data_IF_141958395780
#
_entry.id   IF_141958395780
#
_cell.length_a   1.000
_cell.length_b   1.000
_cell.length_c   1.000
_cell.angle_alpha   90.00
_cell.angle_beta   90.00
_cell.angle_gamma   90.00
#
_symmetry.space_group_name_H-M   'P 1'
#
loop_
_entity.id
_entity.type
_entity.pdbx_description
1 polymer ?
#
# COMPACT_ATOMS: atom_id res chain seq x y z
N UNK A 1 -38.49 53.00 7.15
CA UNK A 1 -38.11 51.56 7.20
C UNK A 1 -36.99 50.97 6.66
N UNK A 2 -36.05 50.64 7.67
CA UNK A 2 -34.63 50.05 7.31
C UNK A 2 -34.58 48.96 7.79
N UNK A 3 -34.40 48.16 6.86
CA UNK A 3 -34.04 46.58 7.44
C UNK A 3 -32.80 46.10 7.92
N UNK A 4 -32.75 46.11 8.75
CA UNK A 4 -31.48 45.06 9.32
C UNK A 4 -31.69 43.58 8.79
N UNK A 5 -30.79 43.29 7.82
CA UNK A 5 -30.47 41.96 7.67
C UNK A 5 -29.33 41.27 8.61
N UNK A 6 -29.31 40.83 9.24
CA UNK A 6 -28.38 40.12 9.95
C UNK A 6 -27.84 38.79 9.29
N UNK A 7 -26.74 38.76 8.87
CA UNK A 7 -26.34 37.24 8.44
C UNK A 7 -25.73 36.92 9.93
N UNK A 8 -26.20 35.59 10.14
CA UNK A 8 -25.47 34.44 11.12
C UNK A 8 -23.92 33.83 10.35
N UNK A 9 -22.84 34.74 10.98
CA UNK A 9 -21.46 34.17 10.58
C UNK A 9 -21.78 32.28 11.39
N UNK A 10 -22.06 31.67 10.15
CA UNK A 10 -21.36 30.26 10.89
C UNK A 10 -20.29 29.11 10.87
N UNK A 11 -19.64 29.69 12.27
CA UNK A 11 -18.03 29.24 12.99
C UNK A 11 -18.21 28.03 12.41
N UNK A 12 -17.48 27.48 11.60
CA UNK A 12 -16.91 26.12 11.68
C UNK A 12 -16.09 26.07 12.32
N UNK A 13 -16.39 25.29 13.53
CA UNK A 13 -15.57 24.46 14.57
C UNK A 13 -14.97 23.33 14.13
N UNK A 14 -13.86 23.40 13.47
CA UNK A 14 -12.57 22.37 13.15
C UNK A 14 -11.81 21.82 14.09
N UNK A 15 -12.34 20.60 14.17
CA UNK A 15 -12.12 19.93 15.21
C UNK A 15 -10.51 19.40 15.12
N UNK A 16 -9.89 19.64 15.86
CA UNK A 16 -8.31 19.31 15.76
C UNK A 16 -8.29 18.03 15.39
N UNK A 17 -7.72 17.73 14.00
CA UNK A 17 -7.30 15.94 14.53
C UNK A 17 -5.79 16.14 14.55
N UNK A 18 -5.82 15.15 15.50
CA UNK A 18 -4.23 14.10 16.28
C UNK A 18 -3.94 13.53 16.02
N UNK A 19 -3.04 13.17 15.40
CA UNK A 19 -2.27 12.04 15.20
C UNK A 19 -2.02 10.90 16.31
N UNK A 20 -2.29 9.35 15.73
CA UNK A 20 -2.01 8.87 17.02
C UNK A 20 -1.00 8.22 16.70
N UNK A 21 0.34 8.33 17.13
CA UNK A 21 1.66 8.30 16.98
C UNK A 21 1.85 6.13 17.03
N UNK A 22 1.48 5.99 17.79
CA UNK A 22 1.44 4.57 18.57
C UNK A 22 0.63 3.58 17.32
N UNK A 23 -0.61 4.04 16.77
CA UNK A 23 -1.17 3.04 15.60
C UNK A 23 -0.76 3.60 14.11
N UNK A 24 0.06 4.77 14.15
CA UNK A 24 0.96 5.06 12.47
C UNK A 24 2.23 4.89 12.29
N UNK A 25 2.53 4.89 10.88
CA UNK A 25 3.71 5.11 10.81
C UNK A 25 3.97 5.63 9.13
N UNK A 26 5.09 6.42 8.57
CA UNK A 26 5.30 6.90 7.50
C UNK A 26 4.98 8.14 6.93
N UNK A 27 4.53 8.84 8.30
CA UNK A 27 4.27 10.51 8.29
C UNK A 27 5.38 11.20 8.73
N UNK A 28 6.72 11.01 8.87
CA UNK A 28 7.85 11.98 9.19
C UNK A 28 9.13 11.52 7.98
N UNK A 29 9.87 11.44 8.54
CA UNK A 29 10.56 11.71 7.04
C UNK A 29 11.34 10.06 6.42
N UNK A 30 11.84 9.16 7.26
CA UNK A 30 11.71 7.85 7.33
C UNK A 30 10.67 6.80 8.09
N UNK A 31 10.48 5.93 7.71
CA UNK A 31 9.39 4.98 8.01
C UNK A 31 9.31 4.63 8.93
N UNK A 32 10.55 4.01 9.41
CA UNK A 32 11.37 3.38 10.86
C UNK A 32 12.57 3.94 11.11
N UNK A 33 12.69 4.14 12.17
CA UNK A 33 13.97 4.57 12.90
C UNK A 33 15.21 2.88 12.37
N UNK A 34 14.80 1.72 12.28
CA UNK A 34 15.78 0.95 11.87
C UNK A 34 15.21 0.16 10.55
N UNK A 35 15.99 -0.43 10.32
CA UNK A 35 15.57 -1.46 8.91
C UNK A 35 14.76 -2.93 9.39
N UNK A 36 14.48 -2.97 10.84
CA UNK A 36 13.61 -4.31 11.35
C UNK A 36 12.70 -4.15 11.98
N UNK A 37 12.21 -3.62 12.46
CA UNK A 37 11.14 -2.71 13.27
C UNK A 37 10.43 -1.76 12.49
N UNK A 38 9.18 -1.44 13.01
CA UNK A 38 7.94 -0.68 12.95
C UNK A 38 7.46 0.00 14.50
N UNK A 39 7.83 0.87 14.74
CA UNK A 39 7.69 1.34 16.17
C UNK A 39 6.07 1.39 16.24
N UNK A 40 5.30 0.59 17.64
CA UNK A 40 3.82 0.51 17.79
C UNK A 40 3.63 -0.55 16.63
N UNK A 41 4.37 -1.53 15.39
CA UNK A 41 3.45 -2.59 14.47
C UNK A 41 4.41 -3.81 14.49
N UNK A 42 3.74 -4.88 14.75
CA UNK A 42 4.03 -6.26 14.67
C UNK A 42 3.74 -6.60 13.40
N UNK A 43 5.54 -7.05 12.65
CA UNK A 43 5.28 -7.44 11.32
C UNK A 43 6.05 -8.99 10.87
N UNK A 44 5.34 -9.51 10.21
CA UNK A 44 5.67 -11.05 10.07
C UNK A 44 5.05 -11.28 8.68
N UNK A 45 5.47 -12.88 7.80
CA UNK A 45 4.73 -13.73 7.16
C UNK A 45 4.94 -15.15 7.49
N UNK A 46 4.35 -15.72 6.36
CA UNK A 46 4.39 -17.09 6.03
C UNK A 46 5.13 -16.87 4.50
N UNK A 47 5.93 -17.76 4.10
CA UNK A 47 6.84 -17.87 2.84
C UNK A 47 7.77 -17.22 2.67
N UNK A 48 7.69 -15.76 3.35
CA UNK A 48 8.65 -15.00 3.28
C UNK A 48 9.08 -13.63 4.41
N UNK A 49 9.87 -13.11 4.78
CA UNK A 49 9.97 -11.79 5.67
C UNK A 49 9.42 -10.69 4.93
N UNK A 50 8.91 -10.15 5.44
CA UNK A 50 8.59 -8.21 4.94
C UNK A 50 9.80 -7.87 4.84
N UNK A 51 10.28 -7.12 4.15
CA UNK A 51 11.25 -6.25 4.35
C UNK A 51 10.78 -4.26 4.79
N UNK A 52 11.45 -4.10 5.36
CA UNK A 52 11.19 -2.74 6.13
C UNK A 52 12.46 -1.81 5.35
N UNK A 53 12.00 -1.06 4.60
CA UNK A 53 12.97 -0.06 3.98
C UNK A 53 13.02 1.48 4.08
N UNK A 54 13.40 2.41 3.92
CA UNK A 54 13.71 3.76 4.32
C UNK A 54 12.75 4.20 4.30
N UNK A 55 11.40 4.11 3.17
CA UNK A 55 10.39 4.77 2.82
C UNK A 55 9.39 3.98 2.59
N UNK A 56 9.44 2.76 2.89
CA UNK A 56 8.18 1.76 2.61
C UNK A 56 8.29 0.01 3.08
N UNK A 57 7.63 -0.63 3.46
CA UNK A 57 7.18 -1.71 3.94
C UNK A 57 6.74 -2.74 2.56
N UNK A 58 7.69 -3.53 2.19
CA UNK A 58 7.16 -4.70 1.29
C UNK A 58 7.13 -5.75 1.90
N UNK A 59 5.61 -5.80 1.67
CA UNK A 59 4.28 -7.13 2.53
C UNK A 59 4.71 -8.46 1.62
N UNK A 60 4.63 -7.94 0.54
CA UNK A 60 4.76 -9.08 -0.71
C UNK A 60 5.98 -8.85 -1.40
N UNK A 61 7.11 -9.94 -1.81
CA UNK A 61 7.51 -9.56 -2.53
C UNK A 61 7.33 -9.79 -4.24
N UNK A 62 7.97 -9.37 -5.26
CA UNK A 62 7.69 -9.79 -6.31
C UNK A 62 8.38 -11.32 -7.16
N UNK A 63 8.89 -12.20 -6.01
CA UNK A 63 9.26 -13.56 -6.23
C UNK A 63 9.32 -13.67 -4.82
N UNK A 64 9.70 -14.78 -4.29
CA UNK A 64 8.86 -16.30 -4.60
C UNK A 64 7.19 -15.94 -4.34
N UNK A 65 6.64 -16.57 -5.24
CA UNK A 65 4.73 -16.40 -4.99
C UNK A 65 4.39 -16.99 -3.83
N UNK A 66 3.49 -17.67 -4.01
CA UNK A 66 2.68 -18.39 -2.34
C UNK A 66 3.14 -17.39 -0.79
N UNK A 67 3.11 -16.23 -1.17
CA UNK A 67 3.71 -15.50 0.05
C UNK A 67 2.79 -15.01 1.13
N UNK A 68 2.67 -15.06 2.44
CA UNK A 68 1.84 -13.92 2.89
C UNK A 68 2.89 -12.91 3.79
N UNK A 69 1.99 -11.84 4.10
CA UNK A 69 2.81 -11.01 4.89
C UNK A 69 1.58 -10.05 5.97
N UNK A 70 2.09 -9.53 7.00
CA UNK A 70 0.97 -8.39 8.07
C UNK A 70 1.97 -7.72 8.66
N UNK A 71 1.94 -6.55 9.18
CA UNK A 71 1.36 -5.96 10.05
C UNK A 71 0.52 -5.29 10.51
N UNK A 72 0.87 -5.29 12.13
CA UNK A 72 -0.50 -5.23 12.95
C UNK A 72 0.09 -4.39 13.99
N UNK A 73 -0.69 -2.93 14.57
CA UNK A 73 -0.73 -2.48 15.39
C UNK A 73 -0.49 -3.20 16.89
N UNK A 74 0.34 -2.69 17.91
CA UNK A 74 -0.22 -3.29 18.97
C UNK A 74 -1.36 -3.08 19.85
N UNK A 75 -0.86 -1.05 19.93
CA UNK A 75 -2.23 -0.52 20.27
C UNK A 75 -3.75 -0.49 19.90
N UNK A 76 -4.40 -0.65 20.72
CA UNK A 76 -5.92 -1.19 20.27
C UNK A 76 -6.57 1.14 20.05
N UNK A 77 -6.82 0.81 19.28
CA UNK A 77 -7.72 2.24 18.93
C UNK A 77 -8.54 2.84 20.04
N UNK A 78 -8.83 3.78 20.91
CA UNK A 78 -9.88 3.91 21.74
C UNK A 78 -10.48 5.12 21.27
N UNK A 79 -10.43 5.54 20.63
CA UNK A 79 -11.11 6.82 19.88
C UNK A 79 -12.64 6.12 18.89
N UNK A 80 -13.66 6.25 19.07
CA UNK A 80 -14.67 5.98 18.85
C UNK A 80 -14.98 6.46 17.28
N UNK A 81 -14.50 7.97 16.89
CA UNK A 81 -14.84 9.00 16.14
C UNK A 81 -12.98 9.04 15.50
N UNK A 82 -12.63 8.10 14.06
CA UNK A 82 -11.53 8.54 13.73
C UNK A 82 -11.28 8.79 12.10
N UNK A 83 -9.96 8.99 11.50
CA UNK A 83 -9.63 8.89 10.03
C UNK A 83 -8.61 8.18 10.12
N UNK A 84 -8.23 7.31 8.66
CA UNK A 84 -6.94 6.71 8.53
C UNK A 84 -6.53 7.33 7.10
N UNK A 85 -5.86 7.36 6.37
CA UNK A 85 -4.96 7.59 5.56
C UNK A 85 -4.15 6.85 5.06
N UNK A 86 -3.88 5.51 4.35
CA UNK A 86 -3.36 3.91 3.84
C UNK A 86 -2.73 4.48 2.73
N UNK A 87 -1.38 4.58 2.43
CA UNK A 87 -0.71 4.86 1.09
C UNK A 87 -0.15 3.01 0.98
N UNK A 88 -0.67 2.64 -0.11
CA UNK A 88 0.01 1.30 -0.87
C UNK A 88 0.21 1.63 -2.44
N UNK A 89 1.18 0.67 -3.00
CA UNK A 89 1.24 0.16 -4.36
C UNK A 89 1.05 -1.71 -4.60
N UNK A 90 0.55 -1.50 -5.76
CA UNK A 90 0.78 -3.00 -6.15
C UNK A 90 1.38 -3.04 -7.59
N UNK A 91 2.82 -3.61 -7.40
CA UNK A 91 3.21 -3.70 -8.92
C UNK A 91 3.65 -5.41 -9.33
N UNK A 92 3.80 -5.41 -10.45
CA UNK A 92 3.76 -7.48 -10.42
C UNK A 92 4.11 -7.14 -12.52
N UNK A 93 4.45 -8.92 -12.25
CA UNK A 93 3.94 -8.82 -14.18
C UNK A 93 2.80 -9.05 -14.66
N UNK A 94 2.99 -9.59 -15.83
CA UNK A 94 1.70 -9.46 -17.13
C UNK A 94 0.90 -10.48 -16.24
N UNK A 95 -0.48 -10.68 -15.76
CA UNK A 95 -1.04 -11.53 -14.78
C UNK A 95 -0.39 -11.85 -13.60
N UNK A 96 -0.06 -11.05 -12.73
CA UNK A 96 -0.04 -11.19 -11.16
C UNK A 96 -0.63 -10.75 -10.86
N UNK A 97 -0.77 -10.95 -9.58
CA UNK A 97 -1.95 -10.99 -8.68
C UNK A 97 -2.34 -10.93 -7.11
N UNK A 98 -3.17 -11.12 -6.14
CA UNK A 98 -2.73 -11.27 -4.85
C UNK A 98 -3.80 -10.15 -4.08
N UNK A 99 -3.78 -10.24 -3.20
CA UNK A 99 -4.95 -9.40 -2.43
C UNK A 99 -4.01 -8.62 -1.20
N UNK A 100 -4.88 -7.93 -1.34
CA UNK A 100 -4.11 -6.52 0.14
C UNK A 100 -5.32 -6.28 0.58
N UNK A 101 -5.42 -6.12 2.33
CA UNK A 101 -6.68 -6.15 3.30
C UNK A 101 -5.79 -5.36 4.26
N UNK A 102 -6.62 -4.03 4.34
CA UNK A 102 -6.70 -3.03 5.86
C UNK A 102 -7.82 -3.87 6.47
N UNK A 103 -7.74 -3.86 7.76
CA UNK A 103 -8.38 -4.27 8.75
C UNK A 103 -8.66 -3.31 9.63
N UNK A 104 -9.65 -3.56 10.76
CA UNK A 104 -9.96 -3.10 11.93
C UNK A 104 -10.60 -3.86 12.77
N UNK A 105 -10.15 -4.79 13.51
CA UNK A 105 -10.56 -5.92 13.74
C UNK A 105 -10.35 -5.97 15.35
N UNK A 106 -10.94 -6.65 16.11
CA UNK A 106 -10.70 -7.21 17.41
C UNK A 106 -10.03 -8.32 17.76
N UNK A 107 -8.83 -8.05 18.23
CA UNK A 107 -7.78 -9.25 18.64
C UNK A 107 -6.78 -9.78 17.05
N UNK A 108 -6.83 -8.79 16.18
CA UNK A 108 -6.48 -9.06 14.93
C UNK A 108 -5.24 -9.96 14.21
N UNK A 109 -4.46 -9.77 15.31
CA UNK A 109 -3.33 -10.34 15.15
C UNK A 109 -3.08 -11.90 15.60
N UNK A 110 -4.02 -12.16 16.95
CA UNK A 110 -4.52 -13.55 17.30
C UNK A 110 -5.11 -14.26 16.17
N UNK A 111 -6.32 -13.56 15.68
CA UNK A 111 -7.32 -14.35 14.99
C UNK A 111 -7.61 -14.15 13.53
N UNK A 112 -6.79 -13.39 12.68
CA UNK A 112 -6.39 -12.93 11.59
C UNK A 112 -5.08 -13.59 11.33
N UNK A 113 -4.21 -12.68 11.96
CA UNK A 113 -2.77 -13.13 11.75
C UNK A 113 -2.30 -12.83 10.11
N UNK A 114 -1.84 -13.78 9.11
CA UNK A 114 -1.57 -13.54 8.02
C UNK A 114 -2.69 -13.90 7.17
N UNK A 115 -4.04 -13.99 7.41
CA UNK A 115 -5.08 -14.57 6.61
C UNK A 115 -5.47 -13.47 5.83
N UNK A 116 -6.21 -14.07 4.32
CA UNK A 116 -6.50 -12.97 3.60
C UNK A 116 -8.20 -13.26 3.57
N UNK A 117 -9.07 -12.17 3.23
CA UNK A 117 -10.54 -12.08 3.22
C UNK A 117 -11.12 -13.77 3.35
N UNK A 118 -10.57 -14.08 1.99
CA UNK A 118 -10.74 -15.36 1.53
C UNK A 118 -10.22 -16.90 2.13
N UNK A 119 -9.31 -16.35 3.27
CA UNK A 119 -9.14 -17.74 4.46
C UNK A 119 -9.62 -17.23 5.77
N UNK A 120 -9.64 -16.10 6.22
CA UNK A 120 -10.02 -15.97 7.80
C UNK A 120 -11.06 -16.70 8.19
N UNK A 121 -10.83 -16.81 9.14
CA UNK A 121 -11.91 -17.59 10.01
C UNK A 121 -13.09 -16.94 10.53
N UNK A 122 -13.41 -17.17 11.83
CA UNK A 122 -14.62 -16.03 12.08
C UNK A 122 -13.52 -14.84 12.97
N UNK A 123 -14.55 -13.59 12.75
CA UNK A 123 -13.55 -12.43 13.08
C UNK A 123 -14.50 -11.24 13.59
N UNK A 124 -14.48 -10.49 14.36
CA UNK A 124 -15.11 -9.07 14.52
C UNK A 124 -14.14 -8.11 13.66
N UNK A 125 -14.97 -7.00 12.87
CA UNK A 125 -14.42 -6.32 12.91
C UNK A 125 -14.66 -5.69 11.33
N UNK A 126 -14.31 -4.86 10.75
CA UNK A 126 -14.20 -4.26 9.47
C UNK A 126 -12.78 -4.34 8.64
N UNK A 127 -13.00 -5.00 7.16
CA UNK A 127 -11.91 -5.29 6.27
C UNK A 127 -12.03 -4.26 4.93
N UNK A 128 -10.76 -3.80 4.80
CA UNK A 128 -11.29 -3.32 3.15
C UNK A 128 -9.96 -3.92 2.43
N UNK A 129 -11.04 -4.55 1.52
CA UNK A 129 -10.01 -5.62 0.45
C UNK A 129 -9.72 -4.76 -0.93
N UNK A 130 -8.63 -4.97 -1.29
CA UNK A 130 -8.42 -4.62 -2.62
C UNK A 130 -7.64 -5.65 -3.58
N UNK A 131 -8.57 -6.16 -4.72
CA UNK A 131 -8.08 -7.10 -5.58
C UNK A 131 -8.85 -7.32 -6.88
N UNK A 132 -8.79 -8.21 -7.95
CA UNK A 132 -8.66 -8.28 -8.99
C UNK A 132 -10.31 -9.00 -8.72
N UNK A 133 -11.24 -8.77 -8.11
CA UNK A 133 -12.52 -8.96 -7.94
C UNK A 133 -13.12 -7.83 -9.10
N UNK A 134 -14.33 -8.47 -9.91
CA UNK A 134 -15.40 -7.42 -10.62
C UNK A 134 -14.54 -7.50 -11.87
N UNK A 135 -13.26 -7.66 -12.40
CA UNK A 135 -12.68 -7.25 -13.71
C UNK A 135 -11.45 -7.19 -13.77
N UNK A 136 -11.03 -7.31 -14.92
CA UNK A 136 -9.73 -6.71 -15.32
C UNK A 136 -9.09 -5.07 -15.00
N UNK A 137 -10.18 -4.28 -14.27
CA UNK A 137 -9.70 -3.37 -13.42
C UNK A 137 -9.31 -3.71 -11.90
N UNK A 138 -9.78 -4.51 -11.64
CA UNK A 138 -9.99 -4.46 -9.95
C UNK A 138 -10.48 -3.74 -8.99
N UNK A 139 -11.23 -4.21 -7.78
CA UNK A 139 -11.62 -3.38 -7.27
C UNK A 139 -11.64 -3.20 -5.86
N UNK A 140 -12.11 -2.36 -4.80
CA UNK A 140 -11.93 -1.97 -3.54
C UNK A 140 -13.34 -2.45 -3.11
N UNK A 141 -13.55 -3.06 -1.77
CA UNK A 141 -14.49 -3.78 -0.96
C UNK A 141 -14.42 -3.91 0.09
N UNK A 142 -15.54 -3.13 0.68
CA UNK A 142 -15.58 -3.59 2.29
C UNK A 142 -16.61 -4.42 3.03
N UNK A 143 -15.91 -5.18 3.80
CA UNK A 143 -16.75 -6.41 4.51
C UNK A 143 -16.57 -6.06 6.11
N UNK A 144 -17.90 -6.45 6.65
CA UNK A 144 -17.91 -6.64 8.45
C UNK A 144 -18.18 -8.37 8.62
N UNK A 145 -17.81 -8.52 9.97
CA UNK A 145 -17.89 -9.61 10.57
C UNK A 145 -18.47 -8.94 12.39
N UNK A 146 -19.08 -10.08 12.79
CA UNK A 146 -19.27 -9.64 14.36
C UNK A 146 -18.96 -11.13 14.79
N UNK A 147 -18.26 -11.96 14.47
CA UNK A 147 -17.39 -13.19 15.18
C UNK A 147 -18.39 -14.21 14.72
N UNK A 148 -19.42 -14.45 14.38
CA UNK A 148 -20.49 -15.31 13.86
C UNK A 148 -20.25 -16.08 12.29
N UNK A 149 -19.85 -15.40 11.48
CA UNK A 149 -19.58 -15.87 10.19
C UNK A 149 -17.96 -16.89 9.89
N UNK A 150 -18.09 -17.53 9.69
CA UNK A 150 -16.83 -18.50 9.20
C UNK A 150 -16.48 -18.21 7.46
N UNK A 151 -15.16 -16.84 7.24
CA UNK A 151 -15.14 -16.83 6.50
C UNK A 151 -15.09 -17.44 5.13
N UNK A 152 -13.64 -19.09 5.92
CA UNK A 152 -13.20 -19.55 5.38
C UNK A 152 -14.04 -20.55 4.39
N UNK A 153 -14.73 -20.92 5.37
CA UNK A 153 -15.96 -22.08 4.72
C UNK A 153 -17.08 -21.40 4.16
N UNK A 154 -17.02 -19.99 3.54
CA UNK A 154 -18.39 -19.75 3.12
C UNK A 154 -18.15 -19.56 1.30
N UNK A 155 -19.39 -20.57 1.02
CA UNK A 155 -18.89 -20.49 -0.75
C UNK A 155 -18.76 -19.31 -1.45
N UNK A 156 -19.05 -18.13 -1.18
CA UNK A 156 -18.67 -16.79 -1.97
C UNK A 156 -18.52 -16.09 -0.87
N UNK A 157 -17.47 -16.20 -0.93
CA UNK A 157 -17.37 -14.60 0.50
C UNK A 157 -17.24 -13.50 -0.33
N UNK A 158 -17.35 -13.52 -1.51
CA UNK A 158 -17.20 -12.18 -2.05
C UNK A 158 -19.00 -11.79 -2.56
N UNK A 159 -19.77 -12.15 -1.99
CA UNK A 159 -20.95 -11.64 -1.72
C UNK A 159 -21.33 -11.26 -0.77
N UNK A 160 -20.39 -11.61 0.36
CA UNK A 160 -20.51 -10.80 1.72
C UNK A 160 -20.05 -9.12 1.71
N UNK A 161 -19.50 -8.80 0.50
CA UNK A 161 -19.45 -7.14 0.44
C UNK A 161 -20.54 -6.39 0.49
N UNK A 162 -20.57 -5.41 1.32
CA UNK A 162 -21.34 -4.81 1.82
C UNK A 162 -21.11 -2.71 0.69
N UNK A 163 -20.25 -2.77 0.01
CA UNK A 163 -19.74 -1.51 -0.40
C UNK A 163 -18.84 -1.80 -1.17
N UNK A 164 -18.21 -1.14 -2.63
CA UNK A 164 -17.16 -1.40 -3.47
C UNK A 164 -17.02 -0.32 -4.40
N UNK A 165 -16.50 -0.27 -4.92
CA UNK A 165 -15.99 0.33 -6.61
C UNK A 165 -14.88 -0.34 -7.32
N UNK A 166 -14.83 0.11 -8.64
CA UNK A 166 -14.36 -0.21 -9.42
C UNK A 166 -13.11 0.77 -9.18
N UNK A 167 -11.53 0.08 -8.95
CA UNK A 167 -10.43 0.43 -8.42
C UNK A 167 -9.14 -0.14 -9.31
N UNK A 168 -8.46 0.83 -10.48
CA UNK A 168 -7.39 0.15 -11.12
C UNK A 168 -5.85 0.05 -10.32
N UNK A 169 -5.62 0.02 -9.39
CA UNK A 169 -4.77 -0.14 -8.55
C UNK A 169 -3.17 -0.94 -8.91
N UNK A 170 -2.93 -1.56 -10.11
CA UNK A 170 -2.17 -1.87 -10.36
C UNK A 170 -1.31 -1.64 -11.14
N UNK A 171 0.18 -1.19 -10.77
CA UNK A 171 1.00 -0.65 -12.12
C UNK A 171 1.09 0.79 -12.46
N UNK A 172 0.22 1.55 -11.31
CA UNK A 172 0.23 2.69 -11.77
C UNK A 172 1.40 4.25 -11.72
N UNK A 173 2.44 3.25 -10.95
CA UNK A 173 3.49 3.78 -10.95
C UNK A 173 3.92 4.52 -9.70
N UNK A 174 2.97 5.48 -9.37
CA UNK A 174 2.32 6.04 -8.09
C UNK A 174 1.83 5.27 -7.15
N UNK A 175 1.96 5.70 -5.59
CA UNK A 175 0.95 4.88 -4.82
C UNK A 175 -0.22 5.75 -4.78
N UNK A 176 -1.15 4.32 -4.43
CA UNK A 176 -2.78 4.51 -4.12
C UNK A 176 -2.62 5.32 -2.69
N UNK A 177 -3.74 6.55 -2.60
CA UNK A 177 -4.51 6.83 -1.26
C UNK A 177 -5.47 6.68 -1.32
N UNK A 178 -6.09 5.72 -0.11
CA UNK A 178 -7.16 5.42 0.67
C UNK A 178 -7.74 6.54 1.51
N UNK A 179 -8.39 7.08 1.98
CA UNK A 179 -8.41 7.46 3.52
C UNK A 179 -10.19 7.29 3.80
N UNK A 180 -9.96 6.58 4.67
CA UNK A 180 -11.69 5.93 5.53
C UNK A 180 -11.91 6.85 6.94
N UNK A 181 -12.36 7.17 6.83
CA UNK A 181 -13.39 8.21 7.75
C UNK A 181 -14.51 7.76 8.64
N UNK A 182 -14.29 7.31 10.08
CA UNK A 182 -15.43 6.65 10.68
C UNK A 182 -16.16 7.60 11.99
N UNK A 183 -17.42 8.31 11.70
CA UNK A 183 -18.16 9.00 12.91
C UNK A 183 -19.03 8.04 13.47
N UNK A 184 -19.99 8.63 14.24
CA UNK A 184 -20.70 8.35 15.18
C UNK A 184 -22.19 7.89 14.04
N UNK A 185 -22.12 8.48 12.66
CA UNK A 185 -23.18 8.60 11.84
C UNK A 185 -23.04 7.82 10.54
N UNK A 186 -21.77 8.08 10.02
CA UNK A 186 -21.40 7.37 8.70
C UNK A 186 -19.70 6.90 8.86
N UNK A 187 -19.58 5.74 7.88
CA UNK A 187 -18.25 5.22 6.82
C UNK A 187 -18.63 5.55 5.55
N UNK A 188 -17.00 6.50 5.91
CA UNK A 188 -17.05 6.52 4.28
C UNK A 188 -15.46 5.90 3.81
N UNK A 189 -15.64 6.07 2.43
CA UNK A 189 -14.31 5.35 2.24
C UNK A 189 -14.03 6.29 0.61
N UNK A 190 -12.42 6.64 0.21
CA UNK A 190 -12.40 7.77 -0.76
C UNK A 190 -10.85 6.89 -0.77
N UNK A 191 -11.12 7.30 -2.11
CA UNK A 191 -9.91 6.77 -3.23
C UNK A 191 -9.21 7.41 -4.11
N UNK A 192 -7.98 8.23 -4.01
CA UNK A 192 -7.68 8.77 -4.58
C UNK A 192 -8.21 10.43 -5.12
N UNK A 193 -9.10 10.14 -3.39
CA UNK A 193 -9.48 11.01 -3.53
C UNK A 193 -11.06 11.55 -3.93
N UNK A 194 -11.64 10.68 -4.52
CA UNK A 194 -12.82 9.59 -5.39
C UNK A 194 -13.38 9.20 -3.95
N UNK A 195 -14.94 9.53 -4.13
CA UNK A 195 -16.01 8.80 -3.10
C UNK A 195 -15.64 7.09 -3.94
N UNK A 196 -15.23 6.10 -2.59
CA UNK A 196 -15.73 5.01 -2.72
C UNK A 196 -16.91 4.14 -2.53
N UNK A 197 -17.31 4.27 -1.35
CA UNK A 197 -18.38 3.86 -1.17
C UNK A 197 -18.69 4.43 0.26
N UNK A 198 -19.87 5.26 1.28
CA UNK A 198 -20.31 5.35 2.50
C UNK A 198 -21.59 4.76 2.56
N UNK A 199 -21.48 4.36 3.88
CA UNK A 199 -22.92 4.02 4.49
C UNK A 199 -22.74 4.50 5.88
N UNK A 200 -24.11 4.81 6.54
CA UNK A 200 -24.97 5.09 8.06
C UNK A 200 -25.03 3.99 8.29
N UNK A 201 -25.01 2.85 8.48
CA UNK A 201 -25.68 1.72 9.18
C UNK A 201 -24.34 0.48 9.73
N UNK A 202 -23.23 1.11 9.93
CA UNK A 202 -21.94 0.42 9.87
C UNK A 202 -21.72 0.81 11.38
N UNK A 203 -21.38 0.54 12.18
CA UNK A 203 -20.47 0.63 13.93
C UNK A 203 -19.61 0.18 13.99
N UNK A 204 -18.25 0.82 14.26
CA UNK A 204 -17.69 -0.22 14.34
C UNK A 204 -16.78 0.44 15.84
N UNK A 205 -16.61 -0.45 16.40
CA UNK A 205 -16.44 -0.34 18.26
C UNK A 205 -15.14 0.27 18.65
N UNK A 206 -14.68 0.81 19.45
CA UNK A 206 -13.31 1.47 19.71
C UNK A 206 -12.71 -0.02 20.46
N UNK A 207 -11.46 -0.32 20.94
CA UNK A 207 -10.58 -1.41 21.23
C UNK A 207 -10.55 -2.28 20.19
N UNK A 208 -10.55 -2.09 19.11
CA UNK A 208 -10.17 -2.67 17.77
C UNK A 208 -8.93 -2.17 17.36
N UNK A 209 -7.92 -3.73 16.94
CA UNK A 209 -6.61 -3.00 16.00
C UNK A 209 -6.54 -2.76 14.81
N UNK A 210 -5.67 -1.98 14.26
CA UNK A 210 -5.07 -1.94 13.10
C UNK A 210 -4.23 -2.77 12.47
N UNK A 211 -4.81 -2.99 10.88
CA UNK A 211 -3.55 -4.13 10.81
C UNK A 211 -3.69 -3.88 9.07
N UNK A 212 -2.58 -4.64 8.67
CA UNK A 212 -2.63 -4.55 6.71
C UNK A 212 -2.21 -6.43 6.79
N UNK A 213 -2.89 -6.88 6.06
CA UNK A 213 -2.44 -8.06 5.29
C UNK A 213 -2.21 -8.19 3.86
N UNK A 214 -1.68 -9.19 3.14
CA UNK A 214 -1.11 -9.29 1.94
C UNK A 214 -0.75 -10.59 1.86
N UNK A 215 -1.91 -11.26 0.16
CA UNK A 215 -1.56 -12.69 0.40
C UNK A 215 -1.34 -12.83 -1.37
N UNK A 216 -0.45 -13.96 -2.08
CA UNK A 216 0.09 -13.32 -3.36
C UNK A 216 -0.83 -15.11 -3.92
N UNK A 217 -0.74 -15.40 -5.19
CA UNK A 217 -0.68 -16.75 -5.79
C UNK A 217 0.97 -17.14 -6.17
N UNK A 218 1.09 -17.81 -7.06
CA UNK A 218 2.13 -18.27 -7.44
C UNK A 218 2.64 -17.37 -8.32
N UNK A 219 2.01 -16.72 -9.17
CA UNK A 219 2.02 -15.38 -10.33
C UNK A 219 2.39 -13.86 -8.74
N UNK A 220 2.75 -13.52 -7.83
CA UNK A 220 2.46 -12.47 -7.16
C UNK A 220 2.44 -11.14 -7.82
N UNK A 221 1.49 -10.03 -7.07
CA UNK A 221 1.89 -9.07 -7.10
C UNK A 221 2.82 -8.69 -6.11
N UNK A 222 3.71 -8.03 -5.66
CA UNK A 222 4.50 -7.09 -4.85
C UNK A 222 3.63 -6.21 -3.98
N UNK A 223 3.10 -6.06 -3.08
CA UNK A 223 2.27 -5.02 -2.23
C UNK A 223 3.40 -4.51 -1.27
N UNK A 224 3.26 -3.14 -1.29
CA UNK A 224 4.37 -1.88 -0.88
C UNK A 224 3.68 -0.76 0.05
N UNK A 225 3.54 -0.77 1.04
CA UNK A 225 3.01 0.09 2.10
C UNK A 225 4.42 1.11 2.12
N UNK A 226 3.96 2.37 2.17
CA UNK A 226 4.03 4.02 2.24
C UNK A 226 4.10 3.99 3.18
N UNK A 227 2.94 4.56 3.79
CA UNK A 227 1.98 5.42 4.89
C UNK A 227 0.72 4.48 5.35
N UNK A 228 0.56 4.83 6.84
CA UNK A 228 -0.93 4.45 7.54
C UNK A 228 -0.57 5.52 8.70
N UNK A 229 -1.08 6.59 8.40
CA UNK A 229 -1.90 7.61 9.44
C UNK A 229 -3.21 7.31 10.11
N UNK A 230 -2.83 7.44 11.33
CA UNK A 230 -4.59 7.25 12.18
C UNK A 230 -4.43 8.78 12.78
N UNK A 231 -5.60 9.43 13.06
CA UNK A 231 -5.71 10.53 13.03
C UNK A 231 -7.47 10.53 14.29
N UNK A 232 -7.38 10.72 15.31
CA UNK A 232 -8.91 11.16 16.40
C UNK A 232 -9.48 12.31 15.51
N UNK A 233 -10.66 12.30 15.77
CA UNK A 233 -11.81 13.57 15.99
C UNK A 233 -11.73 13.98 17.10
N UNK A 234 -10.75 14.82 17.83
CA UNK A 234 -11.29 15.46 19.14
C UNK A 234 -12.30 16.66 19.42
N UNK A 235 -13.07 15.56 19.98
CA UNK A 235 -14.15 16.84 20.43
C UNK A 235 -13.86 17.57 21.70
N UNK A 236 -13.51 18.96 20.91
CA UNK A 236 -13.72 19.91 22.03
C UNK A 236 -12.85 19.85 23.38
N UNK A 237 -11.22 19.63 23.17
CA UNK A 237 -10.04 20.01 23.84
C UNK A 237 -9.22 20.94 23.44
N UNK A 238 -8.99 22.45 23.95
CA UNK A 238 -8.08 23.05 23.04
C UNK A 238 -6.72 22.38 23.57
N UNK A 239 -5.94 22.70 22.72
CA UNK A 239 -4.73 22.39 22.60
C UNK A 239 -3.78 22.81 24.27
N UNK A 240 -3.44 21.42 24.97
CA UNK A 240 -2.57 22.22 26.06
C UNK A 240 -1.97 23.55 25.40
N UNK A 241 -2.33 24.46 26.08
CA UNK A 241 -1.87 26.18 26.29
C UNK A 241 -0.57 25.30 27.13
N UNK A 242 0.55 25.59 27.34
CA UNK A 242 1.85 25.67 27.91
C UNK A 242 1.17 26.93 28.93
N UNK A 243 0.50 26.97 29.82
CA UNK A 243 0.41 27.83 31.05
C UNK A 243 1.06 28.20 31.68
N UNK A 244 2.56 28.81 31.30
CA UNK A 244 3.45 29.69 32.41
C UNK A 244 2.67 30.04 33.28
N UNK A 245 3.11 29.08 34.52
CA UNK A 245 2.14 30.45 36.10
C UNK A 245 2.89 31.05 36.19
N UNK A 246 2.37 32.54 35.90
CA UNK A 246 2.17 33.88 36.25
C UNK A 246 1.12 33.80 37.56
N UNK A 247 1.26 33.35 38.67
CA UNK A 247 0.78 33.51 39.78
C UNK A 247 0.70 34.79 39.79
N UNK A 248 -0.52 35.87 39.53
CA UNK A 248 -0.56 37.12 40.61
C UNK A 248 -0.24 37.27 41.86
N UNK A 249 0.32 38.63 42.38
CA UNK A 249 0.36 39.63 43.37
C UNK A 249 0.09 40.61 42.52
N UNK A 250 -1.22 41.05 43.00
CA UNK A 250 -2.51 42.43 43.02
C UNK A 250 -1.71 43.32 43.99
N UNK A 251 -1.37 44.64 44.41
CA UNK A 251 -2.35 45.71 44.58
C UNK A 251 -2.69 47.18 43.91
N UNK A 252 -3.38 48.09 44.38
CA UNK A 252 -3.71 48.80 43.77
C UNK A 252 -3.36 50.58 43.35
N UNK A 253 -3.53 50.53 42.47
CA UNK A 253 -3.13 52.38 41.76
C UNK A 253 -4.52 53.45 43.08
N UNK A 254 -3.31 54.00 43.64
CA UNK A 254 -4.47 55.56 44.50
C UNK A 254 -3.22 56.47 44.05
N UNK A 255 -3.79 57.69 44.17
CA UNK A 255 -2.81 58.94 44.07
C UNK A 255 -2.56 59.89 45.06
N UNK A 256 -0.89 60.06 45.22
CA UNK A 256 -1.09 61.61 45.35
C UNK A 256 0.46 61.64 45.94
N UNK A 257 0.85 63.26 45.60
CA UNK A 257 2.07 63.74 46.23
C UNK A 257 3.62 63.46 46.70
N UNK A 258 3.60 64.42 45.90
CA UNK A 258 5.69 65.25 46.45
C UNK A 258 5.83 64.92 47.54
N UNK A 259 7.37 64.80 47.65
CA UNK A 259 8.64 65.16 47.82
C UNK A 259 9.38 64.67 47.73
N UNK A 260 11.13 64.69 47.52
CA UNK A 260 12.28 65.19 47.62
C UNK A 260 13.08 65.33 46.77
N UNK A 261 13.63 65.63 46.05
CA UNK A 261 15.39 66.28 46.13
C UNK A 261 16.32 65.06 45.05
N UNK A 262 16.55 65.52 43.71
CA UNK A 262 17.76 65.45 43.30
C UNK A 262 19.02 65.34 44.06
N UNK A 263 20.13 65.24 43.26
CA UNK A 263 20.34 65.00 41.94
C UNK A 263 21.62 64.14 41.64
N UNK A 264 20.88 63.74 40.21
CA UNK A 264 21.68 62.99 38.73
C UNK A 264 23.37 63.13 39.10
N UNK A 265 23.72 61.94 38.81
CA UNK A 265 24.99 61.62 37.88
C UNK A 265 24.90 60.59 37.32
N UNK A 266 25.95 60.83 36.00
CA UNK A 266 25.95 59.26 35.06
C UNK A 266 26.12 58.31 35.37
N UNK A 267 25.85 57.06 34.99
CA UNK A 267 26.31 55.85 34.10
C UNK A 267 25.32 54.76 33.09
N UNK A 268 26.09 54.59 32.36
CA UNK A 268 25.39 54.31 30.95
C UNK A 268 24.80 52.65 31.15
N UNK A 269 23.80 52.60 30.36
CA UNK A 269 23.49 51.04 30.20
C UNK A 269 23.89 50.39 29.28
N UNK A 270 24.87 49.12 28.88
CA UNK A 270 25.74 48.95 28.55
C UNK A 270 25.80 48.13 26.59
N UNK A 271 26.65 48.34 26.15
CA UNK A 271 27.15 48.34 24.84
C UNK A 271 26.54 46.86 24.27
N UNK A 272 27.02 46.02 24.97
CA UNK A 272 27.06 44.54 24.73
C UNK A 272 25.78 43.90 24.43
N UNK A 273 24.26 44.60 25.03
CA UNK A 273 22.98 44.22 24.74
C UNK A 273 22.49 44.66 22.97
N UNK A 274 23.06 45.30 22.81
CA UNK A 274 23.34 46.17 21.22
C UNK A 274 24.04 45.47 20.30
N UNK A 275 25.39 45.32 20.68
CA UNK A 275 25.75 44.39 19.52
C UNK A 275 25.33 42.69 19.30
N UNK A 276 25.12 42.19 20.05
CA UNK A 276 24.37 40.77 20.11
C UNK A 276 23.32 40.71 19.32
N UNK A 277 22.07 41.65 19.42
CA UNK A 277 21.07 41.37 18.54
C UNK A 277 21.57 41.99 17.26
N UNK A 278 23.04 42.90 17.32
CA UNK A 278 23.31 43.44 15.36
C UNK A 278 23.69 42.01 15.04
N UNK A 279 24.78 41.35 15.59
CA UNK A 279 25.19 39.84 15.19
C UNK A 279 24.26 39.09 15.22
N UNK A 280 23.20 39.19 15.69
CA UNK A 280 22.13 37.90 14.98
C UNK A 280 20.96 38.58 14.15
N UNK A 281 21.22 40.01 13.85
CA UNK A 281 20.63 40.50 12.19
C UNK A 281 21.51 40.14 11.50
N UNK A 282 22.91 40.35 11.51
CA UNK A 282 23.59 40.19 10.61
C UNK A 282 23.78 38.63 9.55
N UNK A 283 23.46 37.61 10.74
CA UNK A 283 23.82 36.35 10.35
C UNK A 283 22.43 36.17 9.94
N UNK A 284 21.09 36.40 10.40
CA UNK A 284 20.04 36.50 9.85
C UNK A 284 20.12 36.82 8.35
N UNK A 285 20.51 37.92 7.98
CA UNK A 285 20.49 38.23 6.82
C UNK A 285 21.36 37.73 5.52
N UNK A 286 22.88 37.19 6.21
CA UNK A 286 23.63 36.17 5.86
C UNK A 286 23.40 34.84 5.36
N UNK A 287 22.29 34.46 6.30
CA UNK A 287 21.26 33.32 5.83
C UNK A 287 20.75 33.10 4.73
N UNK A 288 19.78 34.52 4.85
CA UNK A 288 18.93 34.87 3.51
C UNK A 288 19.40 34.87 1.83
N UNK A 289 20.38 35.28 2.11
CA UNK A 289 21.35 35.40 0.92
C UNK A 289 21.56 34.12 0.68
N UNK A 290 22.46 33.62 1.05
CA UNK A 290 22.74 32.17 1.01
C UNK A 290 21.40 31.40 0.37
N UNK A 291 20.41 31.35 1.10
CA UNK A 291 18.83 30.51 0.45
C UNK A 291 18.88 30.90 -0.80
N UNK A 292 18.94 32.73 -0.74
CA UNK A 292 18.50 33.12 -2.53
C UNK A 292 19.12 32.87 -3.56
N UNK A 293 20.50 32.32 -3.26
CA UNK A 293 21.53 32.13 -3.85
C UNK A 293 21.32 30.56 -4.34
N UNK A 294 20.82 29.94 -3.46
CA UNK A 294 20.52 28.28 -3.80
C UNK A 294 19.43 28.35 -4.37
N UNK A 295 18.32 28.95 -4.29
CA UNK A 295 16.88 29.28 -4.72
C UNK A 295 17.24 29.45 -6.35
N UNK A 296 17.78 30.47 -6.65
CA UNK A 296 18.39 30.54 -7.90
C UNK A 296 19.24 29.55 -8.92
N UNK A 297 20.12 29.02 -8.36
CA UNK A 297 20.73 27.91 -8.61
C UNK A 297 19.69 26.50 -8.87
N UNK A 298 18.74 26.15 -7.79
CA UNK A 298 17.85 25.44 -8.49
C UNK A 298 16.71 25.58 -9.41
N UNK A 299 16.53 26.44 -9.89
CA UNK A 299 15.64 27.09 -10.51
C UNK A 299 16.32 27.33 -11.94
N UNK A 300 17.91 27.18 -12.10
CA UNK A 300 18.55 27.23 -13.30
C UNK A 300 18.17 25.97 -13.58
N UNK A 301 18.63 24.66 -12.70
CA UNK A 301 18.94 23.60 -12.94
C UNK A 301 17.70 22.38 -13.27
N UNK A 302 16.59 23.27 -12.81
CA UNK A 302 14.86 22.74 -12.96
C UNK A 302 14.78 23.73 -14.95
N UNK A 303 14.92 24.67 -14.82
CA UNK A 303 14.66 24.80 -16.36
C UNK A 303 15.51 24.33 -17.46
N UNK A 304 16.71 23.83 -17.16
CA UNK A 304 17.58 22.72 -17.99
C UNK A 304 17.43 21.23 -18.03
N UNK A 305 16.45 20.87 -16.70
CA UNK A 305 15.76 19.90 -17.13
C UNK A 305 14.68 19.65 -18.09
N UNK A 306 14.00 21.07 -17.88
CA UNK A 306 12.74 20.97 -18.83
C UNK A 306 12.83 21.41 -19.86
N UNK A 307 13.88 21.88 -20.45
CA UNK A 307 14.86 22.34 -21.86
C UNK A 307 15.17 20.18 -22.30
N UNK A 308 15.94 20.10 -21.33
CA UNK A 308 15.71 18.57 -21.65
C UNK A 308 15.09 17.80 -22.17
N UNK A 309 13.93 17.80 -21.30
CA UNK A 309 12.69 17.03 -21.54
C UNK A 309 11.67 16.84 -23.26
N UNK A 310 11.65 18.71 -23.11
CA UNK A 310 10.70 19.16 -24.40
C UNK A 310 11.67 18.87 -25.48
N UNK A 311 12.86 18.83 -25.35
CA UNK A 311 14.14 18.05 -27.03
C UNK A 311 13.79 16.65 -26.64
N UNK A 312 13.66 15.72 -25.93
CA UNK A 312 13.18 14.66 -25.81
C UNK A 312 12.10 14.09 -26.26
N UNK A 313 10.63 15.66 -25.95
CA UNK A 313 9.59 15.35 -26.85
C UNK A 313 9.11 15.95 -27.94
N UNK A 314 10.21 16.53 -28.36
CA UNK A 314 10.48 16.92 -29.89
C UNK A 314 10.65 15.91 -31.19
N UNK A 315 11.00 14.78 -30.45
CA UNK A 315 11.39 13.54 -31.74
C UNK A 315 10.22 13.27 -32.64
N UNK A 316 10.06 13.93 -33.24
CA UNK A 316 9.09 13.92 -34.57
C UNK A 316 8.91 12.69 -35.11
N UNK A 317 9.90 12.11 -35.18
CA UNK A 317 9.78 10.58 -35.75
C UNK A 317 8.48 9.37 -34.99
N UNK A 318 8.36 10.07 -33.44
CA UNK A 318 7.27 9.23 -32.75
C UNK A 318 5.57 9.46 -32.65
N UNK A 319 5.71 10.76 -32.78
CA UNK A 319 4.24 11.49 -33.28
C UNK A 319 3.82 11.08 -34.80
N UNK A 320 4.84 10.81 -36.15
CA UNK A 320 4.56 10.05 -37.37
C UNK A 320 3.92 8.78 -37.04
N UNK A 321 4.77 8.06 -36.49
CA UNK A 321 4.31 6.96 -36.40
C UNK A 321 2.73 6.20 -35.47
N UNK A 322 2.89 7.52 -34.46
CA UNK A 322 1.27 7.25 -33.85
C UNK A 322 0.17 8.24 -35.03
N UNK A 323 0.47 8.92 -35.73
CA UNK A 323 -0.44 9.88 -36.36
C UNK A 323 -1.12 8.43 -37.61
N UNK A 324 0.18 8.00 -38.11
CA UNK A 324 -0.07 6.71 -39.16
C UNK A 324 -0.92 5.36 -38.51
N UNK A 325 -0.53 5.13 -37.46
CA UNK A 325 -1.23 4.11 -36.47
C UNK A 325 -2.89 4.26 -36.29
N UNK A 326 -3.02 5.87 -36.07
CA UNK A 326 -4.39 6.39 -36.17
C UNK A 326 -5.07 6.01 -37.42
N UNK A 327 -4.56 6.61 -38.34
CA UNK A 327 -5.39 6.51 -39.97
C UNK A 327 -5.30 5.46 -40.17
N UNK A 328 -4.52 4.68 -39.37
CA UNK A 328 -5.15 2.56 -40.08
C UNK A 328 -6.08 2.26 -39.14
N UNK A 329 -6.47 2.50 -38.23
CA UNK A 329 -7.10 2.70 -36.99
C UNK A 329 -8.67 3.14 -37.54
N UNK A 330 -8.54 4.31 -38.11
CA UNK A 330 -9.91 4.46 -39.02
C UNK A 330 -10.17 3.75 -40.47
N UNK A 331 -9.04 3.87 -40.64
CA UNK A 331 -9.63 2.96 -42.09
C UNK A 331 -10.31 1.09 -41.76
N UNK A 332 -10.32 0.68 -40.88
CA UNK A 332 -10.43 -0.29 -39.94
C UNK A 332 -11.76 -0.36 -39.74
N UNK A 333 -12.05 0.87 -39.02
CA UNK A 333 -13.36 1.12 -38.33
C UNK A 333 -13.97 1.50 -39.52
N UNK A 334 -14.37 2.09 -40.30
CA UNK A 334 -14.74 2.44 -41.67
C UNK A 334 -15.23 1.00 -42.51
N UNK A 335 -14.10 0.18 -42.30
CA UNK A 335 -14.52 -1.43 -43.01
C UNK A 335 -15.53 -1.74 -42.24
N UNK A 336 -15.23 -1.85 -41.02
CA UNK A 336 -16.35 -2.68 -40.24
C UNK A 336 -18.00 -1.74 -39.83
N UNK A 337 -18.21 0.17 -40.15
CA UNK A 337 -19.28 0.20 -40.64
C UNK A 337 -19.66 -0.21 -41.94
N UNK A 338 -19.42 -0.27 -42.75
CA UNK A 338 -19.52 -0.98 -44.38
C UNK A 338 -20.04 -2.58 -44.13
N UNK A 339 -19.32 -3.22 -43.46
CA UNK A 339 -19.37 -4.50 -42.94
C UNK A 339 -20.77 -5.09 -42.10
N UNK A 340 -20.80 -3.96 -41.55
CA UNK A 340 -22.06 -4.13 -40.16
C UNK A 340 -24.14 -3.84 -40.80
N UNK A 341 -23.32 -3.52 -42.22
CA UNK A 341 -23.98 -3.08 -42.97
C UNK A 341 -25.39 -3.90 -43.77
N UNK A 342 -23.83 -4.92 -44.18
CA UNK A 342 -24.59 -6.11 -45.04
C UNK A 342 -25.20 -7.25 -44.34
N UNK A 343 -26.34 -7.01 -44.74
CA UNK A 343 -27.38 -8.66 -44.21
C UNK A 343 -26.93 -9.95 -44.46
N UNK A 344 -26.05 -10.51 -44.27
CA UNK A 344 -25.77 -11.85 -45.07
C UNK A 344 -24.91 -12.74 -43.98
N UNK A 345 -25.50 -12.82 -42.61
CA UNK A 345 -24.15 -13.77 -41.68
C UNK A 345 -25.25 -15.03 -41.96
N UNK A 346 -25.79 -15.84 -42.87
CA UNK A 346 -26.01 -17.12 -42.42
C UNK A 346 -25.43 -17.96 -43.88
N UNK A 347 -25.13 -17.28 -44.77
CA UNK A 347 -24.14 -18.00 -45.48
C UNK A 347 -22.57 -17.99 -45.21
N UNK A 348 -22.28 -16.85 -44.08
CA UNK A 348 -20.67 -17.25 -43.82
C UNK A 348 -21.21 -17.95 -42.46
N UNK A 349 -22.14 -18.55 -42.10
CA UNK A 349 -21.79 -19.23 -40.72
C UNK A 349 -21.76 -20.40 -40.87
N UNK A 350 -22.74 -21.17 -42.37
CA UNK A 350 -22.39 -22.19 -42.91
C UNK A 350 -20.67 -22.47 -43.67
N UNK A 351 -20.42 -21.63 -44.06
CA UNK A 351 -18.77 -21.23 -44.62
C UNK A 351 -18.04 -21.72 -42.85
N UNK A 352 -18.11 -21.04 -42.34
CA UNK A 352 -17.89 -21.23 -41.06
C UNK A 352 -18.04 -22.67 -40.07
N UNK A 353 -18.56 -23.38 -40.11
CA UNK A 353 -19.15 -24.67 -40.07
C UNK A 353 -18.34 -25.33 -40.62
N UNK A 354 -18.35 -24.98 -41.89
CA UNK A 354 -17.64 -26.44 -42.71
C UNK A 354 -16.19 -26.27 -43.08
N UNK A 355 -15.52 -24.57 -42.35
CA UNK A 355 -14.37 -24.59 -42.16
C UNK A 355 -13.75 -25.42 -40.67
N UNK A 356 -14.39 -25.43 -39.78
CA UNK A 356 -14.60 -26.19 -38.33
C UNK A 356 -14.38 -27.86 -38.56
N UNK A 357 -15.07 -28.37 -39.95
CA UNK A 357 -15.13 -29.60 -40.01
C UNK A 357 -13.94 -30.17 -40.51
N UNK A 358 -13.63 -29.10 -41.47
CA UNK A 358 -12.39 -29.33 -41.89
C UNK A 358 -11.46 -29.33 -41.40
N UNK A 359 -11.33 -28.61 -40.06
CA UNK A 359 -9.84 -28.13 -39.29
C UNK A 359 -9.71 -29.31 -38.20
N UNK A 360 -10.76 -30.06 -38.23
CA UNK A 360 -10.62 -30.88 -37.46
C UNK A 360 -10.82 -32.37 -38.06
N UNK A 361 -10.98 -31.96 -39.07
CA UNK A 361 -10.36 -33.48 -39.84
C UNK A 361 -8.86 -33.56 -40.11
N UNK A 362 -8.42 -32.73 -40.34
CA UNK A 362 -7.01 -31.93 -40.26
C UNK A 362 -6.03 -32.22 -39.45
N UNK A 363 -6.79 -31.24 -38.05
CA UNK A 363 -5.56 -31.65 -36.84
C UNK A 363 -6.10 -32.99 -36.45
N UNK A 364 -6.73 -34.07 -36.70
CA UNK A 364 -6.96 -35.15 -35.88
C UNK A 364 -5.23 -36.08 -36.93
N UNK A 365 -5.50 -35.59 -38.20
CA UNK A 365 -4.02 -36.60 -39.28
C UNK A 365 -2.80 -35.82 -38.60
N UNK A 366 -2.73 -34.50 -38.44
CA UNK A 366 -1.13 -33.69 -38.00
C UNK A 366 -0.87 -34.40 -36.54
N UNK A 367 -2.24 -34.68 -35.58
CA UNK A 367 -1.77 -35.23 -34.18
C UNK A 367 -1.00 -36.06 -34.33
N UNK A 368 -1.80 -37.32 -34.78
CA UNK A 368 -1.11 -38.44 -34.99
C UNK A 368 0.73 -38.60 -35.28
N UNK A 369 0.62 -37.89 -36.23
CA UNK A 369 2.07 -37.55 -37.13
C UNK A 369 3.31 -36.78 -36.34
N UNK A 370 2.84 -35.70 -35.05
CA UNK A 370 3.51 -35.05 -34.31
C UNK A 370 3.67 -35.75 -33.12
N UNK A 371 2.11 -36.19 -32.42
CA UNK A 371 2.50 -37.42 -31.11
C UNK A 371 3.44 -38.28 -31.33
N UNK A 372 3.50 -39.14 -32.54
CA UNK A 372 5.04 -40.04 -32.68
C UNK A 372 6.10 -39.84 -32.84
N UNK A 373 6.33 -38.79 -33.14
CA UNK A 373 7.71 -38.03 -33.40
C UNK A 373 8.07 -37.45 -32.30
N UNK A 374 7.46 -36.82 -31.39
CA UNK A 374 7.30 -36.67 -30.00
C UNK A 374 7.96 -37.04 -29.03
N UNK A 375 7.44 -38.65 -28.70
CA UNK A 375 7.03 -39.78 -28.24
C UNK A 375 8.66 -40.57 -28.39
N UNK A 376 9.31 -40.12 -29.80
CA UNK A 376 10.13 -41.55 -29.89
C UNK A 376 11.63 -40.16 -29.61
N UNK A 377 11.12 -38.86 -29.38
CA UNK A 377 13.15 -38.30 -29.71
C UNK A 377 13.45 -37.67 -28.26
N UNK A 378 12.43 -37.94 -27.46
CA UNK A 378 13.01 -38.26 -25.68
C UNK A 378 12.18 -38.89 -24.85
N UNK A 379 12.81 -40.18 -25.20
CA UNK A 379 12.70 -41.38 -24.40
C UNK A 379 14.20 -40.80 -23.19
N UNK A 380 14.37 -40.77 -22.41
CA UNK A 380 15.64 -41.62 -21.40
C UNK A 380 15.72 -42.78 -21.09
N UNK A 381 16.46 -43.26 -21.23
CA UNK A 381 17.16 -44.54 -21.48
C UNK A 381 16.88 -45.34 -19.98
N UNK A 382 15.40 -46.02 -19.73
CA UNK A 382 15.55 -46.66 -18.40
C UNK A 382 16.47 -47.52 -17.88
N UNK A 383 17.04 -47.97 -18.59
CA UNK A 383 17.81 -49.22 -18.09
C UNK A 383 19.06 -48.21 -17.56
N UNK A 384 19.18 -46.99 -17.97
CA UNK A 384 20.63 -45.97 -17.35
C UNK A 384 19.90 -45.77 -15.70
N UNK A 385 18.70 -45.29 -15.16
CA UNK A 385 18.29 -45.71 -14.09
C UNK A 385 17.91 -46.53 -13.48
N UNK A 386 17.57 -48.05 -14.17
CA UNK A 386 17.69 -49.42 -13.22
C UNK A 386 19.41 -49.35 -13.15
N UNK A 387 19.94 -49.48 -14.11
CA UNK A 387 21.41 -49.66 -13.47
C UNK A 387 21.67 -48.71 -12.14
N UNK A 388 22.19 -47.58 -12.22
CA UNK A 388 22.10 -46.84 -11.06
C UNK A 388 21.95 -46.78 -9.71
N UNK A 389 20.23 -47.55 -9.36
CA UNK A 389 19.67 -48.49 -8.61
C UNK A 389 20.31 -49.60 -8.42
N UNK A 390 20.57 -50.04 -9.20
CA UNK A 390 21.19 -51.81 -9.09
C UNK A 390 22.75 -51.73 -8.24
N UNK A 391 23.69 -50.52 -9.02
CA UNK A 391 24.88 -50.07 -8.18
C UNK A 391 24.86 -49.90 -7.10
N UNK A 392 23.84 -48.74 -7.13
CA UNK A 392 23.90 -48.13 -5.59
C UNK A 392 23.13 -49.38 -4.11
N UNK A 393 22.78 -50.17 -4.68
CA UNK A 393 22.07 -51.30 -3.88
C UNK A 393 23.12 -52.08 -3.86
N UNK A 394 24.15 -52.63 -4.88
CA UNK A 394 25.23 -53.23 -4.47
C UNK A 394 26.71 -52.37 -3.41
N UNK A 395 26.31 -51.64 -3.53
CA UNK A 395 27.30 -50.35 -2.69
C UNK A 395 26.74 -50.73 -1.46
N UNK A 396 25.75 -49.97 -1.27
CA UNK A 396 25.25 -50.28 0.21
C UNK A 396 24.96 -51.95 0.74
N UNK A 397 25.32 -53.01 0.32
CA UNK A 397 25.51 -54.27 0.67
C UNK A 397 27.03 -54.60 0.74
N UNK A 398 27.72 -54.14 0.30
CA UNK A 398 29.04 -54.33 0.28
C UNK A 398 29.35 -53.42 1.39
N UNK A 399 29.10 -52.07 1.49
CA UNK A 399 29.18 -51.43 2.73
C UNK A 399 28.81 -52.18 4.29
N UNK A 400 27.50 -52.62 4.07
CA UNK A 400 27.25 -53.33 5.39
C UNK A 400 28.01 -54.72 5.32
N UNK A 401 28.61 -55.35 4.47
CA UNK A 401 29.43 -56.62 4.96
C UNK A 401 30.84 -56.00 5.65
N UNK A 402 31.47 -54.70 5.34
CA UNK A 402 32.14 -54.58 5.76
C UNK A 402 32.33 -54.04 7.05
N UNK A 403 31.22 -53.15 7.13
CA UNK A 403 31.12 -52.79 8.51
C UNK A 403 30.83 -54.08 9.13
N UNK A 404 30.03 -54.32 9.11
CA UNK A 404 29.89 -56.07 9.89
C UNK A 404 31.20 -56.90 10.70
N UNK A 405 32.02 -57.26 9.15
CA UNK A 405 33.11 -57.50 9.53
C UNK A 405 34.14 -56.51 10.21
N UNK A 406 34.21 -55.18 10.13
CA UNK A 406 34.87 -54.61 10.98
C UNK A 406 34.10 -54.70 12.69
N UNK A 407 33.24 -54.99 12.81
CA UNK A 407 32.38 -54.96 13.91
C UNK A 407 33.05 -56.40 14.77
N UNK A 408 32.57 -57.22 14.03
CA UNK A 408 33.38 -58.76 14.69
C UNK A 408 34.70 -58.94 14.91
N UNK A 409 35.64 -57.89 14.19
CA UNK A 409 37.32 -57.96 14.59
C UNK A 409 37.88 -57.00 15.72
N UNK A 410 36.59 -56.39 16.12
CA UNK A 410 37.16 -55.15 17.18
C UNK A 410 37.31 -55.86 18.74
N UNK A 411 38.35 -56.06 19.15
CA UNK A 411 38.77 -56.49 20.07
C UNK A 411 38.24 -55.90 21.65
N UNK A 412 37.06 -56.82 22.11
CA UNK A 412 36.56 -56.81 23.14
C UNK A 412 37.15 -56.78 24.37
N UNK A 413 37.18 -54.76 24.63
CA UNK A 413 37.82 -54.19 25.86
C UNK A 413 36.62 -54.98 26.69
N UNK A 414 37.16 -55.56 27.79
CA UNK A 414 36.52 -56.01 29.08
C UNK A 414 36.73 -55.08 29.97
N UNK A 415 36.03 -54.40 30.91
CA UNK A 415 36.38 -53.95 31.64
C UNK A 415 37.14 -54.63 32.82
#
# INVERSE_FOLDING_TARGET
MKFQISLPLFAALTAAQVVIEGSSFGYGQTLSPNRDTIPGWQIGGEGHSPQILSNKLILTPPYPGNTRGYAWAQAPVSHSEWSAEFQFRASGVERGGGNLQLWYAKDGQSKIGSSSIYTVGQWDGFALVVDMHGGRRGSIRGFLNDGTTDYKSHKSVDSLAFGHCDYSYRNLGRASVVRLKHTNSMLEVTVDDQLCFATNKVTLPAGNTFGVTAATPENPDSFEIFKFVLQSAQSGAPPPVQQQQQQQQRQPVAAQGQTQQQPRSDQPPTNEQYVDLSARIELVNKATGNIIREIGNQGKQSENRHLDLQQKLATKEQIASLDARLQKMEQILQSIQRDLEGKDYHSRFNQLQDTLRSSHLTLTEHLQGSVLNAITASTPRMGFFIFLIIAFQVFLAVSYVVYKRRRANMPKKFL
#
